data_IF_790218020378
#
_entry.id   IF_790218020378
#
_cell.length_a   1.000
_cell.length_b   1.000
_cell.length_c   1.000
_cell.angle_alpha   90.00
_cell.angle_beta   90.00
_cell.angle_gamma   90.00
#
_symmetry.space_group_name_H-M   'P 1'
#
loop_
_entity.id
_entity.type
_entity.pdbx_description
1 polymer ?
#
# COMPACT_ATOMS: atom_id res chain seq x y z
N UNK A 1 2.03 18.07 -22.33
CA UNK A 1 1.85 17.87 -21.16
C UNK A 1 0.87 16.25 -21.22
N UNK A 2 1.14 15.46 -19.75
CA UNK A 2 0.33 14.02 -19.53
C UNK A 2 1.06 13.41 -20.14
N UNK A 3 2.65 12.74 -20.48
CA UNK A 3 2.76 11.81 -20.49
C UNK A 3 3.20 10.76 -19.58
N UNK A 4 2.09 10.48 -18.48
CA UNK A 4 2.45 10.13 -17.93
C UNK A 4 2.22 8.71 -18.13
N UNK A 5 3.31 7.86 -17.67
CA UNK A 5 3.32 6.20 -18.17
C UNK A 5 2.84 5.26 -17.58
N UNK A 6 1.97 4.44 -17.46
CA UNK A 6 1.02 3.74 -16.65
C UNK A 6 1.00 2.60 -17.07
N UNK A 7 1.25 1.45 -16.37
CA UNK A 7 1.41 0.35 -16.42
C UNK A 7 0.28 -0.66 -15.85
N UNK A 8 -0.78 -1.61 -16.41
CA UNK A 8 -1.95 -1.78 -16.08
C UNK A 8 -1.64 -3.59 -15.39
N UNK A 9 -1.61 -4.23 -14.18
CA UNK A 9 -1.59 -5.42 -14.01
C UNK A 9 -2.55 -5.86 -13.59
N UNK A 10 -2.51 -6.96 -13.76
CA UNK A 10 -3.37 -8.42 -13.29
C UNK A 10 -2.90 -9.30 -12.75
N UNK A 11 -3.28 -9.42 -11.48
CA UNK A 11 -2.76 -10.79 -10.52
C UNK A 11 -3.82 -11.49 -10.40
N UNK A 12 -3.94 -13.11 -11.62
CA UNK A 12 -5.06 -13.58 -10.90
C UNK A 12 -4.26 -14.81 -10.08
N UNK A 13 -5.02 -14.54 -8.93
CA UNK A 13 -3.73 -15.28 -7.60
C UNK A 13 -5.05 -16.52 -7.53
N UNK A 14 -4.99 -17.44 -7.12
CA UNK A 14 -5.08 -18.89 -6.69
C UNK A 14 -3.96 -19.44 -5.44
N UNK A 15 -4.50 -19.65 -3.92
CA UNK A 15 -3.88 -20.07 -3.22
C UNK A 15 -4.63 -21.16 -2.52
N UNK A 16 -6.25 -21.35 -2.93
CA UNK A 16 -6.73 -22.61 -2.30
C UNK A 16 -6.33 -24.03 -2.44
N UNK A 17 -5.00 -24.62 -2.90
CA UNK A 17 -4.20 -25.69 -2.82
C UNK A 17 -3.08 -25.80 -1.61
N UNK A 18 -3.06 -24.29 -1.11
CA UNK A 18 -1.87 -24.13 -0.27
C UNK A 18 -2.27 -24.92 1.05
N UNK A 19 -1.34 -26.12 1.37
CA UNK A 19 -2.00 -26.66 2.72
C UNK A 19 -0.95 -26.12 3.97
N UNK A 20 -0.74 -24.76 4.43
CA UNK A 20 -0.09 -23.91 5.32
C UNK A 20 -0.38 -22.33 5.45
N UNK A 21 -0.31 -21.98 6.77
CA UNK A 21 -0.34 -20.67 6.88
C UNK A 21 0.64 -19.52 5.89
N UNK A 22 -0.41 -19.05 4.87
CA UNK A 22 0.70 -18.15 4.27
C UNK A 22 -0.22 -17.09 4.04
N UNK A 23 0.29 -15.89 3.48
CA UNK A 23 0.23 -14.73 3.13
C UNK A 23 0.89 -13.73 1.94
N UNK A 24 -0.13 -13.89 0.76
CA UNK A 24 0.71 -13.51 -0.62
C UNK A 24 0.84 -12.10 -0.64
N UNK A 25 2.13 -11.55 -0.68
CA UNK A 25 2.33 -10.39 -0.81
C UNK A 25 2.90 -9.99 -2.61
N UNK A 26 2.22 -8.70 -3.40
CA UNK A 26 3.20 -8.11 -4.19
C UNK A 26 4.17 -6.96 -3.67
N UNK A 27 5.51 -7.56 -4.30
CA UNK A 27 6.40 -6.27 -3.86
C UNK A 27 6.81 -5.82 -5.42
N UNK A 28 6.85 -4.13 -5.03
CA UNK A 28 7.81 -3.24 -6.48
C UNK A 28 8.52 -2.83 -5.87
N UNK A 29 9.65 -2.92 -6.04
CA UNK A 29 11.38 -2.49 -5.46
C UNK A 29 11.70 -1.22 -6.82
N UNK A 30 11.83 0.09 -6.16
CA UNK A 30 12.50 0.97 -7.04
C UNK A 30 13.75 2.11 -6.27
N UNK A 31 14.43 2.94 -7.31
CA UNK A 31 15.21 3.41 -6.58
C UNK A 31 14.63 4.69 -5.89
N UNK A 32 13.39 5.16 -5.42
CA UNK A 32 13.28 5.82 -5.02
C UNK A 32 13.45 6.60 -3.51
N UNK A 33 14.35 7.30 -3.53
CA UNK A 33 14.48 7.35 -2.03
C UNK A 33 13.51 8.32 -1.24
N UNK A 34 12.51 7.72 -0.89
CA UNK A 34 11.46 8.19 0.64
C UNK A 34 11.90 7.59 1.68
N UNK A 35 12.81 7.38 2.23
CA UNK A 35 13.15 7.01 4.02
C UNK A 35 12.63 6.33 4.26
N UNK A 36 11.79 6.71 5.31
CA UNK A 36 10.71 5.79 6.27
C UNK A 36 9.06 6.67 5.74
N UNK A 37 9.37 7.63 4.71
CA UNK A 37 7.35 7.88 4.69
C UNK A 37 7.23 7.33 3.64
N UNK A 38 5.94 7.55 3.67
CA UNK A 38 4.68 6.68 2.25
C UNK A 38 3.65 7.57 2.46
N UNK A 39 2.62 7.39 1.54
CA UNK A 39 1.13 7.91 1.34
C UNK A 39 0.43 7.21 0.68
N UNK A 40 -0.99 6.83 1.55
CA UNK A 40 -2.27 5.83 1.51
C UNK A 40 -3.53 6.79 1.59
N UNK A 41 -4.35 6.52 0.63
CA UNK A 41 -5.52 7.26 0.58
C UNK A 41 -6.51 6.68 2.17
N UNK A 42 -7.42 7.09 2.37
CA UNK A 42 -8.48 6.98 3.12
C UNK A 42 -9.67 7.01 2.45
N UNK A 43 -10.14 5.97 2.33
CA UNK A 43 -11.32 5.59 1.66
C UNK A 43 -11.63 6.54 0.04
N UNK A 44 -10.48 6.62 -0.49
CA UNK A 44 -10.71 7.19 -1.45
C UNK A 44 -10.91 8.64 -1.42
N UNK A 45 -11.17 9.22 -0.61
CA UNK A 45 -11.04 10.78 -0.34
C UNK A 45 -10.16 11.52 -0.24
N UNK A 46 -9.07 11.11 0.42
CA UNK A 46 -8.22 11.71 0.84
C UNK A 46 -6.48 11.17 1.47
N UNK A 47 -5.63 11.73 0.92
CA UNK A 47 -4.32 11.14 0.67
C UNK A 47 -3.77 11.48 2.71
N UNK A 48 -3.23 10.77 3.15
CA UNK A 48 -2.39 10.60 4.31
C UNK A 48 -1.23 10.27 4.46
N UNK A 49 0.00 11.11 4.86
CA UNK A 49 0.96 10.77 4.86
C UNK A 49 1.38 9.80 6.00
N UNK A 50 1.99 8.60 5.85
CA UNK A 50 2.42 7.59 6.86
C UNK A 50 4.13 7.23 6.84
N UNK A 51 4.22 7.09 8.25
CA UNK A 51 5.77 6.62 8.69
C UNK A 51 6.10 5.88 9.46
N UNK A 52 6.86 4.76 8.63
CA UNK A 52 7.46 3.57 8.80
C UNK A 52 8.11 3.86 10.19
N UNK A 53 7.87 3.15 11.36
CA UNK A 53 8.09 2.79 12.79
C UNK A 53 8.96 1.69 13.01
N UNK A 54 10.34 1.52 13.19
CA UNK A 54 11.20 0.41 12.92
C UNK A 54 10.79 -0.07 14.37
N UNK A 55 10.07 0.73 15.69
CA UNK A 55 9.94 0.75 16.86
C UNK A 55 8.81 -0.76 17.37
N UNK A 56 7.83 -0.17 15.57
CA UNK A 56 6.45 -0.95 15.70
C UNK A 56 7.28 -2.45 15.45
N UNK A 57 6.24 -3.36 15.54
CA UNK A 57 6.26 -4.80 14.60
C UNK A 57 6.36 -4.90 13.32
N UNK A 58 6.19 -5.67 12.40
CA UNK A 58 6.08 -5.73 10.95
C UNK A 58 4.61 -5.25 10.66
N UNK A 59 3.92 -6.14 11.47
CA UNK A 59 2.45 -6.26 11.08
C UNK A 59 1.46 -4.41 11.35
N UNK A 60 2.10 -4.07 12.04
CA UNK A 60 1.79 -2.35 12.62
C UNK A 60 2.08 -1.46 11.44
N UNK A 61 3.26 -1.53 11.04
CA UNK A 61 2.90 -0.81 9.77
C UNK A 61 2.58 -0.90 8.35
N UNK A 62 1.48 -2.40 8.32
CA UNK A 62 0.78 -2.23 7.24
C UNK A 62 -0.21 -1.47 7.49
N UNK A 63 -0.91 -0.43 6.49
CA UNK A 63 -2.40 0.14 6.24
C UNK A 63 -3.06 -0.31 5.10
N UNK A 64 -4.63 0.34 5.05
CA UNK A 64 -4.96 -0.25 4.42
C UNK A 64 -4.82 0.96 2.88
N UNK A 65 -5.17 0.33 2.21
CA UNK A 65 -4.71 0.45 0.69
C UNK A 65 -6.56 0.36 0.27
N UNK A 66 -7.16 1.51 0.05
CA UNK A 66 -8.33 1.32 -0.29
C UNK A 66 -8.67 1.78 -1.86
N UNK A 67 -8.01 2.45 -1.90
CA UNK A 67 -7.48 3.01 -3.88
C UNK A 67 -6.41 3.17 -4.29
N UNK A 68 -5.65 3.97 -3.13
CA UNK A 68 -4.11 4.04 -3.77
C UNK A 68 -3.34 4.59 -2.95
N UNK A 69 -1.69 4.67 -3.21
CA UNK A 69 -0.94 4.70 -2.25
C UNK A 69 0.33 5.39 -3.38
N UNK A 70 1.09 5.66 -2.57
CA UNK A 70 2.90 6.35 -3.53
C UNK A 70 3.77 6.33 -1.95
N UNK A 71 5.22 6.42 -2.79
CA UNK A 71 6.53 6.53 -2.58
C UNK A 71 7.03 7.57 -3.08
N UNK A 72 7.24 8.30 -3.02
CA UNK A 72 8.40 9.86 -3.71
C UNK A 72 9.42 10.11 -3.47
N UNK A 73 10.33 10.67 -3.92
CA UNK A 73 11.51 11.49 -3.40
C UNK A 73 11.48 12.97 -3.83
N UNK A 74 12.49 14.16 -3.77
CA UNK A 74 12.31 15.47 -4.58
C UNK A 74 11.82 15.45 -6.49
N UNK A 75 12.44 13.69 -6.88
CA UNK A 75 12.55 14.13 -8.57
C UNK A 75 11.28 13.25 -8.73
N UNK A 76 10.90 12.23 -8.10
CA UNK A 76 9.79 11.18 -8.91
C UNK A 76 8.75 10.85 -7.88
N UNK A 77 7.77 10.27 -7.98
CA UNK A 77 6.87 9.81 -7.53
C UNK A 77 6.09 8.28 -8.08
N UNK A 78 6.19 7.39 -7.68
CA UNK A 78 5.53 6.25 -8.14
C UNK A 78 4.02 5.99 -7.11
N UNK A 79 2.88 5.64 -7.28
CA UNK A 79 1.75 5.73 -7.70
C UNK A 79 1.17 4.38 -7.73
N UNK A 80 1.03 3.72 -7.09
CA UNK A 80 0.34 2.65 -7.01
C UNK A 80 -1.71 2.80 -7.15
N UNK A 81 -2.32 2.32 -8.11
CA UNK A 81 -4.07 2.49 -8.00
C UNK A 81 -4.03 1.17 -7.92
N UNK A 82 -5.32 0.84 -7.29
CA UNK A 82 -5.57 -0.77 -6.76
C UNK A 82 -7.48 -0.26 -7.38
N UNK A 83 -7.67 -1.53 -8.05
CA UNK A 83 -9.26 -1.41 -7.93
C UNK A 83 -10.08 -2.20 -7.20
N UNK A 84 -9.36 -2.91 -6.07
CA UNK A 84 -10.68 -3.27 -4.69
C UNK A 84 -9.28 -2.82 -3.60
N UNK A 85 -9.54 -2.62 -2.45
CA UNK A 85 -9.11 -2.70 -0.93
C UNK A 85 -8.28 -4.08 -0.32
N UNK A 86 -7.26 -3.39 0.18
CA UNK A 86 -6.25 -4.32 0.54
C UNK A 86 -5.05 -3.90 1.35
N UNK A 87 -4.52 -5.03 1.97
CA UNK A 87 -3.24 -4.14 2.92
C UNK A 87 -2.20 -3.72 2.29
N UNK A 88 -2.03 -2.28 2.54
CA UNK A 88 -0.36 -2.33 2.37
C UNK A 88 0.55 -1.52 2.89
N UNK A 89 1.95 -1.53 2.83
CA UNK A 89 3.23 -1.01 3.39
C UNK A 89 4.06 -0.62 2.60
N UNK A 90 5.27 0.21 2.97
CA UNK A 90 6.47 0.28 2.58
C UNK A 90 7.72 -0.46 3.38
N UNK A 91 8.18 -1.06 3.55
CA UNK A 91 8.94 -2.01 4.64
C UNK A 91 10.37 -1.39 4.53
N UNK A 92 10.64 -1.04 2.70
CA UNK A 92 11.79 -0.47 3.02
C UNK A 92 12.21 0.81 2.17
N UNK A 93 13.24 1.61 1.82
CA UNK A 93 13.32 2.63 1.22
C UNK A 93 13.14 2.16 -0.38
N UNK A 94 12.04 3.16 -0.87
CA UNK A 94 11.90 2.78 -2.30
C UNK A 94 10.98 1.66 -2.73
N UNK A 95 10.81 0.92 -1.55
CA UNK A 95 9.43 -0.23 -1.87
C UNK A 95 8.57 0.20 -1.62
N UNK A 96 7.26 -0.76 -2.17
CA UNK A 96 5.80 -0.69 -2.22
C UNK A 96 5.60 -2.09 -2.22
N UNK A 97 4.90 -2.65 -1.24
CA UNK A 97 4.18 -3.96 -1.23
C UNK A 97 2.31 -4.14 -0.72
N UNK A 98 1.74 -4.82 -1.70
CA UNK A 98 0.39 -4.76 -1.51
C UNK A 98 -0.01 -6.62 -1.19
N UNK A 99 -0.63 -6.86 -0.17
CA UNK A 99 -1.51 -8.19 0.06
C UNK A 99 -2.18 -8.26 -0.97
N UNK A 100 -2.07 -9.89 -1.43
CA UNK A 100 -2.91 -10.05 -2.44
C UNK A 100 -4.04 -11.13 -2.27
N UNK A 101 -3.53 -12.01 -0.87
CA UNK A 101 -4.52 -12.92 -0.59
C UNK A 101 -3.89 -13.70 0.40
N UNK A 102 -4.69 -14.10 1.30
CA UNK A 102 -4.12 -15.17 2.83
C UNK A 102 -5.02 -16.28 2.86
N UNK A 103 -4.33 -16.80 3.75
CA UNK A 103 -4.94 -18.43 3.87
C UNK A 103 -4.64 -18.77 5.13
N UNK A 104 -5.08 -18.94 6.17
CA UNK A 104 -4.69 -18.83 7.37
C UNK A 104 -5.48 -20.56 8.07
N UNK A 105 -4.77 -21.54 8.75
CA UNK A 105 -5.22 -22.52 9.31
C UNK A 105 -5.55 -22.88 11.02
N UNK A 106 -5.36 -21.39 11.42
CA UNK A 106 -6.15 -21.16 12.73
C UNK A 106 -7.20 -19.78 13.23
N UNK A 107 -7.94 -19.87 14.23
CA UNK A 107 -8.98 -18.93 14.38
C UNK A 107 -7.86 -17.94 15.12
N UNK A 108 -8.36 -16.50 14.88
CA UNK A 108 -7.54 -15.61 16.06
C UNK A 108 -7.99 -14.87 17.15
N UNK A 109 -9.09 -15.77 17.34
CA UNK A 109 -10.17 -16.16 18.99
C UNK A 109 -10.40 -14.19 19.03
N UNK A 110 -11.24 -14.07 17.97
CA UNK A 110 -12.07 -12.89 17.78
C UNK A 110 -13.47 -12.80 17.60
N UNK A 111 -13.67 -14.20 17.72
CA UNK A 111 -15.16 -14.86 18.02
C UNK A 111 -15.84 -15.27 16.59
N UNK A 112 -15.23 -15.22 15.64
CA UNK A 112 -15.19 -15.90 14.16
C UNK A 112 -15.45 -17.66 14.45
N UNK A 113 -14.36 -18.15 15.04
CA UNK A 113 -14.34 -19.43 15.46
C UNK A 113 -13.93 -20.51 14.32
N UNK A 114 -13.27 -20.04 13.02
CA UNK A 114 -12.79 -20.53 11.92
C UNK A 114 -11.55 -19.87 11.44
N UNK A 115 -11.01 -20.82 10.74
CA UNK A 115 -9.91 -20.23 9.65
C UNK A 115 -10.56 -19.71 8.78
N UNK A 116 -9.19 -19.00 8.46
CA UNK A 116 -9.52 -18.69 6.41
C UNK A 116 -8.94 -19.50 5.51
N UNK A 117 -9.97 -20.45 5.11
CA UNK A 117 -9.28 -21.56 3.92
C UNK A 117 -10.41 -21.65 3.18
N UNK A 118 -11.46 -20.92 2.93
CA UNK A 118 -12.56 -20.96 1.89
C UNK A 118 -11.83 -19.82 0.39
N UNK A 119 -10.82 -19.66 0.30
CA UNK A 119 -10.13 -19.40 -0.53
C UNK A 119 -10.55 -19.64 -2.27
N UNK A 120 -10.48 -18.41 -2.91
CA UNK A 120 -11.23 -18.64 -4.33
C UNK A 120 -10.28 -17.69 -5.01
N UNK A 121 -10.18 -18.50 -6.16
CA UNK A 121 -9.26 -17.56 -7.76
C UNK A 121 -9.89 -16.36 -7.33
N UNK A 122 -9.09 -15.07 -7.55
CA UNK A 122 -9.45 -13.45 -7.28
C UNK A 122 -8.36 -13.09 -8.13
N UNK A 123 -9.25 -12.55 -9.26
CA UNK A 123 -8.68 -11.44 -10.27
C UNK A 123 -8.56 -9.92 -9.00
N UNK A 124 -6.53 -9.66 -8.67
CA UNK A 124 -6.77 -8.08 -8.48
C UNK A 124 -6.35 -7.07 -9.62
N UNK A 125 -6.65 -6.41 -9.42
CA UNK A 125 -6.21 -4.77 -10.83
C UNK A 125 -5.57 -3.95 -10.07
N UNK A 126 -4.35 -3.65 -10.92
CA UNK A 126 -3.42 -2.31 -10.50
C UNK A 126 -3.18 -1.95 -11.42
N UNK A 127 -3.13 -0.14 -11.41
CA UNK A 127 -1.85 0.79 -12.17
C UNK A 127 -1.02 1.22 -11.48
N UNK A 128 -0.26 0.72 -12.14
CA UNK A 128 1.16 2.05 -11.61
C UNK A 128 1.43 3.04 -12.57
N UNK A 129 1.59 3.99 -11.60
CA UNK A 129 2.25 5.21 -12.64
C UNK A 129 3.52 5.53 -11.65
N UNK A 130 4.27 6.03 -12.86
CA UNK A 130 5.94 6.96 -12.26
C UNK A 130 5.72 8.19 -13.08
N UNK A 131 5.75 9.25 -12.16
CA UNK A 131 5.93 10.21 -12.54
C UNK A 131 6.80 11.15 -12.00
N UNK A 132 7.46 12.17 -13.03
CA UNK A 132 8.53 13.63 -12.52
C UNK A 132 7.94 14.54 -11.39
N UNK A 133 8.38 14.86 -10.48
CA UNK A 133 7.61 16.31 -9.76
C UNK A 133 8.54 17.19 -10.73
N UNK A 134 7.84 18.21 -10.05
CA UNK A 134 7.63 19.22 -10.70
C UNK A 134 8.51 20.43 -9.08
N UNK A 135 9.96 21.04 -9.87
CA UNK A 135 10.75 21.39 -8.31
C UNK A 135 10.18 22.79 -8.17
N UNK A 136 9.06 23.30 -8.25
CA UNK A 136 8.63 23.81 -7.51
C UNK A 136 7.20 24.04 -6.61
N UNK A 137 6.93 22.55 -6.28
CA UNK A 137 5.84 21.89 -6.00
C UNK A 137 5.78 22.43 -4.36
N UNK A 138 5.55 23.05 -3.70
CA UNK A 138 5.59 23.58 -1.94
C UNK A 138 5.69 21.96 -1.78
N UNK A 139 6.89 21.90 -0.75
CA UNK A 139 6.83 20.88 -0.19
C UNK A 139 5.85 20.90 1.27
N UNK A 140 5.49 19.57 1.03
CA UNK A 140 4.40 19.53 1.72
C UNK A 140 5.46 19.28 3.49
N UNK A 141 4.73 20.85 4.16
CA UNK A 141 5.42 20.68 5.88
C UNK A 141 4.89 19.51 6.50
N UNK A 142 6.96 18.82 6.66
CA UNK A 142 6.89 17.59 7.65
C UNK A 142 6.48 17.49 8.81
N UNK A 143 6.29 18.80 9.46
CA UNK A 143 5.16 18.87 10.55
C UNK A 143 3.58 19.36 10.85
N UNK A 144 3.59 19.20 9.72
CA UNK A 144 1.77 19.69 9.31
C UNK A 144 0.93 18.21 9.68
N UNK A 145 0.92 18.54 10.95
CA UNK A 145 -0.13 17.81 11.87
C UNK A 145 -1.79 17.59 11.51
N UNK A 146 -2.27 16.85 10.39
CA UNK A 146 -3.44 17.11 9.28
C UNK A 146 -4.50 17.04 10.49
N UNK A 147 -5.20 17.24 10.63
CA UNK A 147 -6.82 17.57 11.20
C UNK A 147 -6.35 18.09 12.28
N UNK A 148 -5.76 19.44 12.70
CA UNK A 148 -5.54 20.50 13.33
C UNK A 148 -6.69 21.35 13.57
N UNK A 149 -7.23 21.65 14.78
CA UNK A 149 -8.05 22.69 14.85
C UNK A 149 -7.77 24.28 14.60
N UNK A 150 -6.76 24.09 13.76
CA UNK A 150 -6.31 25.35 12.92
C UNK A 150 -6.67 25.13 11.58
N UNK A 151 -7.14 23.87 11.24
CA UNK A 151 -7.28 24.21 9.64
C UNK A 151 -9.36 23.44 9.26
N UNK A 152 -9.68 24.13 10.78
CA UNK A 152 -11.35 24.67 10.35
C UNK A 152 -11.62 26.54 10.86
#
# INVERSE_FOLDING_TARGET
GIDGKGIEIHNLVNIEGINDNYELAMRISSDINNQDVFYTDLNGIQIIKRKRLNRLPLQANYYPLSSSAYIQDENTRLTILSAQPLGFASLSGGQIEVMQDRRLLQDDNRGLDQPVMDNKSTLAIFRIHLETRVPNCKKDDANKVWGSLSDI
#
